data_IF_574535208212
#
_entry.id   IF_574535208212
#
_cell.length_a   1.000
_cell.length_b   1.000
_cell.length_c   1.000
_cell.angle_alpha   90.00
_cell.angle_beta   90.00
_cell.angle_gamma   90.00
#
_symmetry.space_group_name_H-M   'P 1'
#
loop_
_entity.id
_entity.type
_entity.pdbx_description
1 polymer ?
#
# COMPACT_ATOMS: atom_id res chain seq x y z
N UNK A 1 5.25 -8.71 -6.15
CA UNK A 1 6.09 -8.84 -4.77
C UNK A 1 7.14 -7.82 -4.85
N UNK A 2 7.03 -6.82 -3.79
CA UNK A 2 8.16 -5.61 -3.53
C UNK A 2 8.45 -5.63 -2.06
N UNK A 3 9.78 -5.60 -1.59
CA UNK A 3 10.54 -5.73 -0.55
C UNK A 3 11.32 -4.36 -0.54
N UNK A 4 11.00 -3.44 0.32
CA UNK A 4 11.59 -1.51 0.15
C UNK A 4 12.82 -2.19 1.65
N UNK A 5 13.48 -2.15 1.61
CA UNK A 5 14.51 -1.49 2.60
C UNK A 5 15.33 0.00 2.26
N UNK A 6 15.96 0.26 3.82
CA UNK A 6 16.59 1.65 3.53
C UNK A 6 17.17 1.94 5.02
N UNK A 7 18.64 2.37 4.67
CA UNK A 7 19.24 3.07 5.85
C UNK A 7 18.95 4.16 6.46
N UNK A 8 17.84 4.54 5.89
CA UNK A 8 17.26 6.24 6.61
C UNK A 8 16.18 6.20 7.32
N UNK A 9 16.73 7.20 8.40
CA UNK A 9 15.21 7.05 9.47
C UNK A 9 14.36 7.06 9.34
N UNK A 10 14.05 8.01 8.91
CA UNK A 10 12.67 7.67 8.17
C UNK A 10 11.99 7.72 6.69
N UNK A 11 11.07 7.03 6.46
CA UNK A 11 10.37 6.58 5.09
C UNK A 11 9.32 6.16 5.11
N UNK A 12 8.17 6.65 4.07
CA UNK A 12 7.39 6.74 3.22
C UNK A 12 7.34 5.89 2.24
N UNK A 13 6.65 4.21 2.32
CA UNK A 13 5.88 3.46 1.47
C UNK A 13 5.20 4.66 0.82
N UNK A 14 4.99 4.65 -0.95
CA UNK A 14 3.64 5.69 -1.11
C UNK A 14 3.39 4.68 -2.32
N UNK A 15 2.25 4.45 -1.96
CA UNK A 15 1.49 3.53 -3.51
C UNK A 15 0.42 3.84 -4.01
N UNK A 16 0.18 4.96 -5.21
CA UNK A 16 -1.17 5.32 -6.02
C UNK A 16 -1.43 4.20 -7.00
N UNK A 17 -2.88 4.01 -6.65
CA UNK A 17 -4.02 3.03 -7.75
C UNK A 17 -4.91 3.97 -8.25
N UNK A 18 -5.42 3.55 -9.85
CA UNK A 18 -6.67 4.10 -10.47
C UNK A 18 -7.85 3.39 -10.11
N UNK A 19 -7.74 3.26 -8.71
CA UNK A 19 -9.29 3.04 -8.14
C UNK A 19 -10.02 3.98 -8.15
N UNK A 20 -11.13 3.98 -7.98
CA UNK A 20 -12.30 5.06 -7.62
C UNK A 20 -12.27 5.23 -6.12
N UNK A 21 -12.18 4.42 -4.86
CA UNK A 21 -12.35 4.28 -3.76
C UNK A 21 -11.13 3.32 -3.23
N UNK A 22 -10.90 3.13 -1.95
CA UNK A 22 -10.01 2.27 -1.40
C UNK A 22 -10.52 2.40 0.44
N UNK A 23 -10.15 0.88 0.80
CA UNK A 23 -10.85 0.50 1.72
C UNK A 23 -9.31 0.17 2.42
N UNK A 24 -8.68 0.20 4.04
CA UNK A 24 -8.05 -1.05 4.49
C UNK A 24 -8.56 -1.28 5.58
N UNK A 25 -8.01 -2.67 5.46
CA UNK A 25 -8.70 -4.31 6.19
C UNK A 25 -8.17 -4.58 6.77
N UNK A 26 -7.64 -5.25 8.21
CA UNK A 26 -6.96 -6.23 9.16
C UNK A 26 -7.26 -7.52 7.61
N UNK A 27 -6.16 -8.66 8.04
CA UNK A 27 -5.76 -9.53 7.60
C UNK A 27 -7.28 -10.90 7.55
N UNK A 28 -8.24 -10.22 8.68
CA UNK A 28 -9.27 -10.96 8.95
C UNK A 28 -10.79 -10.65 8.00
N UNK A 29 -10.07 -9.24 7.50
CA UNK A 29 -11.56 -8.79 6.57
C UNK A 29 -11.89 -7.29 7.62
N UNK A 30 -11.94 -7.18 8.58
CA UNK A 30 -12.29 -6.21 9.37
C UNK A 30 -12.15 -4.61 8.97
N UNK A 31 -12.37 -3.67 8.58
CA UNK A 31 -11.80 -2.30 8.63
C UNK A 31 -11.05 -1.78 9.81
N UNK A 32 -9.95 -1.38 9.15
CA UNK A 32 -9.40 -0.40 9.98
C UNK A 32 -9.86 1.22 10.84
N UNK A 33 -10.20 1.52 11.62
CA UNK A 33 -10.16 2.62 12.41
C UNK A 33 -9.16 3.43 11.57
N UNK A 34 -9.55 4.67 11.42
CA UNK A 34 -9.12 5.93 10.92
C UNK A 34 -9.54 7.20 11.29
N UNK A 35 -8.77 7.83 11.95
CA UNK A 35 -8.55 8.92 12.12
C UNK A 35 -8.69 9.94 11.38
N UNK A 36 -9.54 11.11 11.27
CA UNK A 36 -9.76 11.88 10.03
C UNK A 36 -8.26 13.33 10.21
N UNK A 37 -7.55 13.60 9.97
CA UNK A 37 -6.71 15.07 9.72
C UNK A 37 -6.72 15.66 8.67
N UNK A 38 -6.68 16.84 9.60
CA UNK A 38 -6.43 18.00 8.71
C UNK A 38 -5.00 17.98 7.62
N UNK A 39 -4.01 18.13 8.05
CA UNK A 39 -2.91 18.11 7.66
C UNK A 39 -2.38 16.81 8.34
N UNK A 40 -0.81 16.37 7.56
CA UNK A 40 0.19 15.49 8.04
C UNK A 40 0.64 16.40 9.52
N UNK A 41 1.25 15.28 10.28
CA UNK A 41 1.89 15.83 11.73
C UNK A 41 3.14 16.02 10.97
N UNK A 42 4.03 15.54 10.39
CA UNK A 42 5.03 15.53 9.74
C UNK A 42 5.21 15.68 8.08
N UNK A 43 6.09 16.50 7.53
CA UNK A 43 6.19 16.29 5.99
C UNK A 43 7.21 16.46 5.51
N UNK A 44 7.90 15.17 4.66
CA UNK A 44 8.74 15.30 4.37
C UNK A 44 9.57 16.05 3.37
N UNK A 45 8.38 16.49 2.45
CA UNK A 45 8.07 16.89 1.10
C UNK A 45 7.46 17.80 0.57
N UNK A 46 7.54 18.86 0.04
CA UNK A 46 6.60 19.42 -0.36
C UNK A 46 5.70 19.30 -1.06
N UNK A 47 5.69 17.90 -1.81
CA UNK A 47 4.35 17.20 -2.56
C UNK A 47 3.45 16.58 -1.51
N UNK A 48 3.50 16.49 0.06
CA UNK A 48 2.61 16.20 0.66
C UNK A 48 1.45 17.17 0.86
N UNK A 49 1.64 18.59 0.30
CA UNK A 49 0.56 19.92 -0.08
C UNK A 49 -0.44 19.44 -0.71
N UNK A 50 -0.14 18.55 -1.49
CA UNK A 50 -1.09 18.43 -2.82
C UNK A 50 -2.26 17.37 -2.33
N UNK A 51 -1.96 16.49 -1.04
CA UNK A 51 -2.66 15.19 -0.71
C UNK A 51 -3.92 15.71 0.09
N UNK A 52 -5.25 15.31 0.20
CA UNK A 52 -6.49 15.57 0.72
C UNK A 52 -6.91 14.28 1.25
N UNK A 53 -8.24 14.56 2.17
CA UNK A 53 -8.86 13.86 2.53
C UNK A 53 -7.82 12.75 3.85
N UNK A 54 -7.39 13.46 4.56
CA UNK A 54 -6.32 12.65 5.05
C UNK A 54 -7.17 11.69 6.09
N UNK A 55 -6.74 10.44 6.14
CA UNK A 55 -7.55 8.79 7.54
C UNK A 55 -5.76 8.33 8.31
N UNK A 56 -5.90 8.71 9.07
CA UNK A 56 -4.64 7.73 9.91
C UNK A 56 -4.73 6.61 10.67
N UNK A 57 -4.32 5.28 10.20
CA UNK A 57 -4.44 4.25 11.56
C UNK A 57 -2.92 3.98 11.96
N UNK A 58 -2.79 3.82 13.28
CA UNK A 58 -1.91 3.18 13.90
C UNK A 58 -1.98 1.50 13.95
N UNK A 59 -1.08 0.77 13.22
CA UNK A 59 -1.51 -0.50 12.97
C UNK A 59 -0.25 -1.45 12.87
N UNK A 60 0.10 -2.13 13.49
CA UNK A 60 1.42 -3.11 13.35
C UNK A 60 1.08 -4.48 12.72
N UNK A 61 0.02 -4.90 12.52
CA UNK A 61 -0.22 -6.00 11.90
C UNK A 61 -0.23 -6.54 10.78
N UNK A 62 -0.56 -7.33 9.79
CA UNK A 62 -0.61 -7.29 8.59
C UNK A 62 -2.09 -6.68 8.09
N UNK A 63 -2.03 -5.89 7.44
CA UNK A 63 -3.17 -5.58 6.41
C UNK A 63 -3.41 -5.46 5.14
N UNK A 64 -4.77 -4.98 4.54
CA UNK A 64 -5.05 -5.01 2.93
C UNK A 64 -5.06 -3.92 2.44
N UNK A 65 -4.93 -3.33 1.43
CA UNK A 65 -5.60 -2.19 1.07
C UNK A 65 -6.01 -2.60 -0.28
N UNK A 66 -7.14 -2.14 -0.45
CA UNK A 66 -8.20 -2.73 -1.97
C UNK A 66 -8.57 -1.56 -2.35
N UNK A 67 -8.67 -1.34 -3.61
CA UNK A 67 -8.74 -0.07 -4.61
C UNK A 67 -10.21 -0.99 -5.42
N UNK A 68 -11.17 -0.07 -5.65
CA UNK A 68 -12.34 -0.51 -6.40
C UNK A 68 -12.12 0.18 -8.11
N UNK A 69 -12.33 -0.41 -8.91
CA UNK A 69 -11.84 -0.72 -9.86
C UNK A 69 -13.01 -0.30 -11.04
N UNK A 70 -13.08 -0.10 -12.15
CA UNK A 70 -14.47 0.03 -13.04
C UNK A 70 -14.22 -1.44 -13.43
N UNK A 71 -15.29 -2.15 -14.25
CA UNK A 71 -15.47 -3.68 -14.50
C UNK A 71 -15.47 -4.57 -13.64
N UNK A 72 -15.52 -4.14 -12.40
CA UNK A 72 -15.74 -5.13 -11.02
C UNK A 72 -14.59 -5.71 -11.04
N UNK A 73 -13.67 -4.99 -11.72
CA UNK A 73 -11.71 -5.14 -11.32
C UNK A 73 -11.47 -4.70 -9.26
N UNK A 74 -10.90 -5.29 -9.22
CA UNK A 74 -10.45 -5.03 -7.32
C UNK A 74 -8.92 -5.09 -7.53
N UNK A 75 -8.18 -4.53 -7.27
CA UNK A 75 -6.52 -4.39 -6.51
C UNK A 75 -6.69 -4.56 -5.24
N UNK A 76 -5.48 -5.71 -5.08
CA UNK A 76 -5.16 -5.38 -3.80
C UNK A 76 -3.72 -5.77 -3.50
N UNK A 77 -3.67 -4.81 -2.89
CA UNK A 77 -1.97 -4.87 -1.59
C UNK A 77 -1.94 -5.54 -0.45
N UNK A 78 -1.30 -6.99 -0.57
CA UNK A 78 -0.99 -6.69 1.21
C UNK A 78 0.30 -6.08 1.38
N UNK A 79 0.05 -5.39 2.84
CA UNK A 79 1.28 -4.84 3.93
C UNK A 79 2.06 -5.53 4.71
N UNK A 80 2.60 -6.79 4.89
CA UNK A 80 3.39 -6.95 6.29
C UNK A 80 3.28 -6.05 7.42
N UNK A 81 2.98 -6.33 8.46
CA UNK A 81 3.42 -5.43 9.63
C UNK A 81 4.64 -5.52 10.08
N UNK A 82 5.19 -4.29 11.01
CA UNK A 82 6.25 -3.31 11.40
C UNK A 82 5.83 -2.75 12.46
N UNK A 83 6.46 -2.71 13.48
CA UNK A 83 6.54 -1.95 14.97
C UNK A 83 6.07 -0.19 14.44
N UNK A 84 5.60 0.65 14.74
CA UNK A 84 5.34 2.03 15.05
C UNK A 84 5.02 2.53 13.07
N UNK A 85 4.48 1.93 12.69
CA UNK A 85 3.93 1.87 11.52
C UNK A 85 2.63 2.34 11.40
N UNK A 86 2.61 3.90 10.81
CA UNK A 86 1.78 4.43 10.37
C UNK A 86 0.88 4.33 9.10
N UNK A 87 -0.51 4.20 9.36
CA UNK A 87 -0.91 3.80 7.77
C UNK A 87 -1.88 4.78 7.68
N UNK A 88 -1.36 5.54 6.23
CA UNK A 88 -2.31 6.78 5.45
C UNK A 88 -3.28 6.45 4.36
N UNK A 89 -4.32 6.33 4.80
CA UNK A 89 -5.52 6.73 3.66
C UNK A 89 -5.55 8.01 2.77
N UNK A 90 -5.55 8.06 1.59
CA UNK A 90 -5.21 9.62 1.28
C UNK A 90 -5.66 9.64 -0.14
N UNK A 91 -6.31 11.12 -0.25
CA UNK A 91 -6.49 11.44 -2.38
C UNK A 91 -5.34 12.15 -2.37
N UNK A 92 -4.98 12.02 -3.69
CA UNK A 92 -3.54 12.15 -4.33
C UNK A 92 -4.34 13.11 -5.25
N UNK A 93 -3.49 13.65 -5.85
CA UNK A 93 -3.97 14.61 -6.98
C UNK A 93 -4.48 14.06 -8.03
N UNK A 94 -5.53 14.45 -8.92
CA UNK A 94 -5.76 14.15 -10.20
C UNK A 94 -4.88 13.68 -11.12
N UNK A 95 -4.57 12.59 -11.54
CA UNK A 95 -4.27 12.35 -12.74
C UNK A 95 -4.00 13.28 -13.72
N UNK A 96 -2.73 14.39 -13.47
CA UNK A 96 -3.43 15.05 -15.03
C UNK A 96 -2.89 14.94 -16.12
N UNK A 97 -3.59 15.16 -17.48
CA UNK A 97 -3.26 14.50 -18.80
C UNK A 97 -1.81 14.90 -19.02
N UNK A 98 -1.46 13.92 -19.95
CA UNK A 98 0.09 14.47 -20.75
C UNK A 98 -0.44 15.35 -21.67
N UNK A 99 0.40 16.52 -22.00
CA UNK A 99 0.58 17.39 -22.87
C UNK A 99 0.28 16.67 -24.47
N UNK A 100 -0.65 17.21 -24.85
CA UNK A 100 -0.79 16.52 -26.43
C UNK A 100 -1.72 15.71 -26.15
N UNK A 101 -2.18 14.74 -25.42
CA UNK A 101 -3.17 13.81 -25.08
C UNK A 101 -4.83 14.96 -25.49
N UNK A 102 -5.85 14.21 -26.46
CA UNK A 102 -7.01 15.06 -25.82
C UNK A 102 -8.02 14.76 -25.14
N UNK A 103 -9.05 15.29 -24.49
CA UNK A 103 -10.09 14.98 -23.79
C UNK A 103 -10.36 13.41 -23.70
N UNK A 104 -10.50 12.68 -25.03
CA UNK A 104 -11.31 11.72 -24.92
C UNK A 104 -10.16 10.20 -25.10
N UNK A 105 -8.78 10.81 -24.39
CA UNK A 105 -7.72 9.76 -24.84
C UNK A 105 -7.67 9.44 -23.32
N UNK A 106 -8.26 10.02 -22.14
CA UNK A 106 -7.65 10.17 -20.99
C UNK A 106 -8.67 8.94 -20.16
N UNK A 107 -8.36 7.87 -20.20
CA UNK A 107 -8.73 6.52 -19.38
C UNK A 107 -9.19 7.05 -18.02
N UNK A 108 -8.74 8.09 -17.70
CA UNK A 108 -8.76 8.37 -16.05
C UNK A 108 -9.66 9.13 -16.01
N UNK A 109 -10.57 9.20 -14.86
CA UNK A 109 -11.72 10.34 -14.77
C UNK A 109 -11.08 11.72 -13.71
N UNK A 110 -10.84 12.56 -13.92
CA UNK A 110 -10.60 13.82 -13.41
C UNK A 110 -10.99 13.79 -11.58
N UNK A 111 -10.57 12.59 -11.21
CA UNK A 111 -11.00 12.70 -10.03
C UNK A 111 -9.96 12.07 -8.74
N UNK A 112 -9.81 12.73 -7.68
CA UNK A 112 -8.71 12.30 -6.65
C UNK A 112 -8.50 11.09 -6.89
N UNK A 113 -7.18 10.52 -6.51
CA UNK A 113 -6.90 9.52 -7.05
C UNK A 113 -6.52 8.73 -4.77
N UNK A 114 -7.19 7.65 -4.83
CA UNK A 114 -6.75 6.83 -3.44
C UNK A 114 -5.83 6.39 -3.37
N UNK A 115 -4.56 7.09 -2.66
CA UNK A 115 -3.41 6.60 -2.36
C UNK A 115 -3.13 6.10 -1.00
N UNK A 116 -2.08 5.13 -1.00
CA UNK A 116 -2.02 4.22 0.40
C UNK A 116 -0.15 5.17 0.86
N UNK A 117 -0.18 5.51 1.97
CA UNK A 117 1.03 6.22 2.13
C UNK A 117 1.29 4.82 3.84
N UNK A 118 2.68 4.18 3.92
CA UNK A 118 2.61 3.55 5.16
C UNK A 118 4.00 4.09 5.77
N UNK A 119 4.07 5.18 6.61
CA UNK A 119 5.27 5.55 7.46
C UNK A 119 5.75 4.44 8.42
N UNK A 120 7.25 5.01 8.56
CA UNK A 120 8.08 4.04 9.27
C UNK A 120 9.00 5.07 10.00
N UNK A 121 9.01 5.68 11.05
CA UNK A 121 10.20 6.32 11.88
C UNK A 121 11.29 5.39 12.33
N UNK A 122 12.32 6.37 12.64
CA UNK A 122 13.54 5.73 13.67
C UNK A 122 14.25 4.64 12.87
N UNK A 123 14.41 4.78 11.47
CA UNK A 123 15.57 3.66 11.42
C UNK A 123 14.95 1.97 10.99
N UNK A 124 13.89 1.92 11.42
CA UNK A 124 13.26 0.74 11.60
C UNK A 124 12.62 0.19 9.92
N UNK A 125 13.07 0.63 8.96
CA UNK A 125 12.97 -0.12 7.85
C UNK A 125 14.52 -0.74 7.13
N UNK A 126 15.50 -0.58 7.84
CA UNK A 126 16.37 -1.06 7.15
C UNK A 126 16.18 -3.21 8.06
N UNK A 127 15.93 -2.82 9.46
CA UNK A 127 15.10 -4.38 10.38
C UNK A 127 14.03 -4.51 9.68
N UNK A 128 12.98 -3.37 9.48
CA UNK A 128 11.93 -3.81 9.11
C UNK A 128 11.37 -3.65 7.82
N UNK A 129 12.03 -4.39 6.74
CA UNK A 129 11.41 -3.77 5.53
C UNK A 129 10.10 -3.84 5.48
N UNK A 130 9.27 -2.96 3.89
CA UNK A 130 8.37 -2.97 3.82
C UNK A 130 8.33 -4.42 2.80
N UNK A 131 7.17 -5.01 2.77
CA UNK A 131 6.85 -6.00 2.38
C UNK A 131 5.64 -5.98 2.22
N UNK A 132 5.52 -5.94 0.55
CA UNK A 132 4.37 -6.14 -0.02
C UNK A 132 3.73 -7.46 -0.98
N UNK A 133 2.54 -7.53 -0.96
CA UNK A 133 2.06 -8.51 -2.06
C UNK A 133 1.14 -7.28 -2.92
N UNK A 134 1.12 -7.56 -4.52
CA UNK A 134 -0.21 -7.03 -5.51
C UNK A 134 -0.98 -7.84 -6.08
N UNK A 135 -1.99 -8.01 -6.13
CA UNK A 135 -3.31 -8.85 -7.24
C UNK A 135 -3.81 -7.91 -7.41
N UNK A 136 -4.47 -8.44 -8.68
CA UNK A 136 -5.77 -7.90 -9.22
C UNK A 136 -6.56 -8.76 -9.81
N UNK A 137 -7.72 -8.65 -9.34
CA UNK A 137 -9.09 -10.22 -9.34
C UNK A 137 -10.16 -9.49 -9.78
N UNK A 138 -11.44 -10.27 -10.53
CA UNK A 138 -12.51 -9.66 -11.16
C UNK A 138 -13.18 -10.86 -10.43
N UNK A 139 -14.50 -11.34 -10.51
CA UNK A 139 -15.90 -11.99 -9.80
C UNK A 139 -15.02 -13.10 -9.12
N UNK A 140 -14.07 -13.67 -10.06
CA UNK A 140 -13.50 -14.69 -9.62
C UNK A 140 -12.69 -15.16 -7.65
N UNK A 141 -12.66 -14.19 -7.44
CA UNK A 141 -12.04 -13.56 -6.12
C UNK A 141 -10.71 -13.47 -6.10
N UNK A 142 -9.74 -13.06 -4.81
CA UNK A 142 -8.64 -13.27 -4.84
C UNK A 142 -7.98 -14.41 -4.72
N UNK A 143 -6.86 -14.22 -5.49
CA UNK A 143 -5.63 -15.37 -5.61
C UNK A 143 -5.03 -15.49 -4.14
N UNK A 144 -4.11 -14.53 -3.74
CA UNK A 144 -3.33 -14.44 -2.25
C UNK A 144 -4.34 -14.34 -0.94
N UNK A 145 -4.28 -15.18 0.26
CA UNK A 145 -4.89 -15.66 0.78
C UNK A 145 -4.24 -15.24 2.34
N UNK A 146 -2.81 -15.33 1.88
CA UNK A 146 -2.29 -14.74 2.60
C UNK A 146 -0.61 -14.38 2.58
N UNK A 147 -0.02 -13.18 3.66
CA UNK A 147 1.47 -13.02 3.33
C UNK A 147 2.01 -12.79 4.78
N UNK A 148 3.33 -13.50 4.65
CA UNK A 148 4.32 -13.44 6.03
C UNK A 148 4.71 -13.32 5.64
N UNK A 149 5.47 -12.14 6.66
CA UNK A 149 7.39 -11.85 6.45
C UNK A 149 8.10 -12.54 6.63
N UNK A 150 9.33 -12.82 6.30
CA UNK A 150 10.53 -13.61 6.46
C UNK A 150 11.76 -13.29 7.02
N UNK A 151 12.24 -13.65 8.46
CA UNK A 151 13.60 -12.91 8.29
C UNK A 151 14.60 -14.01 8.33
N UNK A 152 15.64 -13.95 7.81
CA UNK A 152 17.00 -15.11 7.58
C UNK A 152 17.84 -14.31 9.19
N UNK A 153 18.89 -15.72 9.37
CA UNK A 153 19.71 -14.91 10.34
C UNK A 153 20.72 -14.12 9.84
N UNK A 154 21.03 -13.82 8.45
CA UNK A 154 21.99 -13.15 8.04
C UNK A 154 21.57 -11.89 7.52
N UNK A 155 20.28 -11.61 8.23
CA UNK A 155 19.64 -10.35 8.23
C UNK A 155 18.60 -10.33 6.38
N UNK A 156 18.72 -11.33 5.56
CA UNK A 156 17.85 -11.66 4.40
C UNK A 156 16.03 -11.81 5.24
N UNK A 157 15.67 -10.91 3.98
CA UNK A 157 14.63 -10.80 4.37
C UNK A 157 13.09 -11.31 3.12
N UNK A 158 12.59 -11.85 3.72
CA UNK A 158 11.50 -13.13 2.32
C UNK A 158 10.58 -12.42 2.86
N UNK A 159 9.68 -13.37 2.04
CA UNK A 159 8.23 -13.16 2.00
C UNK A 159 7.43 -14.65 1.49
N UNK A 160 6.50 -15.28 2.22
CA UNK A 160 5.70 -16.25 2.12
C UNK A 160 4.74 -15.71 1.86
N UNK A 161 4.06 -16.04 0.71
CA UNK A 161 2.64 -16.12 -0.06
C UNK A 161 2.09 -17.67 0.30
N UNK A 162 0.62 -17.12 0.36
CA UNK A 162 0.12 -18.50 0.37
C UNK A 162 -1.29 -17.97 -0.50
N UNK A 163 -1.62 -18.86 -1.87
CA UNK A 163 -2.31 -19.06 -2.57
C UNK A 163 -4.06 -19.84 -2.23
N UNK A 164 -5.09 -19.17 -2.82
CA UNK A 164 -6.19 -20.45 -3.61
C UNK A 164 -5.76 -21.41 -3.75
N UNK A 165 -4.76 -21.57 -4.69
CA UNK A 165 -4.49 -23.11 -5.54
C UNK A 165 -3.61 -23.59 -4.82
N UNK A 166 -3.22 -23.20 -3.49
CA UNK A 166 -2.33 -24.03 -2.83
C UNK A 166 -0.95 -24.01 -2.76
N UNK A 167 -0.91 -22.96 -4.54
CA UNK A 167 0.42 -23.54 -5.12
C UNK A 167 1.56 -22.18 -4.32
N UNK A 168 1.39 -22.10 -3.13
CA UNK A 168 2.57 -20.72 -2.46
C UNK A 168 3.77 -21.02 -2.42
N UNK A 169 4.28 -19.40 -2.56
CA UNK A 169 5.73 -18.96 -3.23
C UNK A 169 6.14 -18.63 -1.70
N UNK A 170 7.72 -18.64 -2.15
CA UNK A 170 8.43 -18.16 -0.93
C UNK A 170 9.50 -17.07 -2.26
N UNK A 171 10.03 -15.91 -1.60
CA UNK A 171 10.80 -15.17 -2.29
C UNK A 171 11.12 -14.25 -1.27
N UNK A 172 12.75 -14.63 -1.43
CA UNK A 172 13.89 -14.07 -0.83
C UNK A 172 14.84 -13.02 -1.42
N UNK A 173 15.35 -11.80 -0.41
CA UNK A 173 16.09 -10.77 -0.85
C UNK A 173 17.10 -10.81 -0.11
N UNK A 174 18.03 -11.36 -0.73
CA UNK A 174 19.53 -11.03 0.06
C UNK A 174 20.21 -9.45 0.71
N UNK A 175 20.79 -9.37 2.08
CA UNK A 175 20.93 -8.16 1.72
C UNK A 175 22.24 -7.60 1.75
#
# INVERSE_FOLDING_TARGET
VDIFRSDRADNDYLFHHVGTSMEITDSEGSKLPGEALEKFDKTWHEGYHWFSNLHKSDYNQNFIASWSMPEDITARLWMTGGEGREIYQVDAPPTTMNKGLTPGDICMPPMPTPALIVRQEGNNAHTHPFVSVYEAYKKSGPNVLGVEALQGDDGCTGVKVNTADGKGGFLFCGG
#
